data_IF_392402481388
#
_entry.id   IF_392402481388
#
_cell.length_a   1.000
_cell.length_b   1.000
_cell.length_c   1.000
_cell.angle_alpha   90.00
_cell.angle_beta   90.00
_cell.angle_gamma   90.00
#
_symmetry.space_group_name_H-M   'P 1'
#
loop_
_entity.id
_entity.type
_entity.pdbx_description
1 polymer ?
#
# COMPACT_ATOMS: atom_id res chain seq x y z
N UNK A 1 9.99 -4.44 -18.29
CA UNK A 1 9.88 -3.02 -17.66
C UNK A 1 10.50 -3.68 -16.67
N UNK A 2 11.60 -2.30 -15.69
CA UNK A 2 12.00 -2.60 -15.03
C UNK A 2 11.02 -2.59 -13.36
N UNK A 3 11.60 -2.90 -12.42
CA UNK A 3 10.65 -2.77 -11.46
C UNK A 3 10.71 -1.46 -10.87
N UNK A 4 9.65 -1.01 -10.30
CA UNK A 4 9.69 0.62 -9.69
C UNK A 4 9.06 0.11 -8.32
N UNK A 5 9.62 1.52 -7.52
CA UNK A 5 9.29 1.97 -6.14
C UNK A 5 8.32 3.11 -6.48
N UNK A 6 6.96 2.92 -5.38
CA UNK A 6 5.73 3.31 -5.32
C UNK A 6 5.91 3.42 -3.87
N UNK A 7 6.17 5.18 -3.53
CA UNK A 7 6.37 5.36 -2.08
C UNK A 7 5.44 6.42 -1.53
N UNK A 8 5.35 6.68 -0.41
CA UNK A 8 4.01 7.51 -0.12
C UNK A 8 3.87 7.48 1.54
N UNK A 9 2.28 7.43 2.17
CA UNK A 9 1.91 7.62 3.16
C UNK A 9 0.72 6.88 2.96
N UNK A 10 -0.21 6.41 4.29
CA UNK A 10 -1.46 6.10 4.70
C UNK A 10 -2.52 7.05 4.85
N UNK A 11 -2.68 7.72 3.58
CA UNK A 11 -3.80 9.39 3.50
C UNK A 11 -2.52 10.62 3.01
N UNK A 12 -3.18 11.04 2.58
CA UNK A 12 -2.53 12.65 1.92
C UNK A 12 -2.95 13.59 2.93
N UNK A 13 -4.68 13.77 2.89
CA UNK A 13 -5.38 14.82 3.17
C UNK A 13 -5.38 15.72 4.82
N UNK A 14 -4.06 15.99 5.43
CA UNK A 14 -3.57 16.09 6.50
C UNK A 14 -3.36 17.83 6.85
N UNK A 15 -4.19 18.55 7.24
CA UNK A 15 -3.55 20.04 7.25
C UNK A 15 -1.79 20.43 8.43
N UNK A 16 -2.12 19.19 9.48
CA UNK A 16 -0.94 19.65 10.03
C UNK A 16 0.10 19.15 9.39
N UNK A 17 0.41 18.67 8.32
CA UNK A 17 1.23 19.23 7.24
C UNK A 17 2.29 19.99 6.95
N UNK A 18 1.35 21.02 6.91
CA UNK A 18 1.82 22.49 6.68
C UNK A 18 2.67 23.07 7.32
N UNK A 19 3.60 24.39 7.20
CA UNK A 19 4.28 24.19 6.22
C UNK A 19 5.19 23.18 5.29
N UNK A 20 5.80 22.51 6.58
CA UNK A 20 7.04 21.26 6.43
C UNK A 20 6.93 20.81 5.11
N UNK A 21 5.79 19.82 4.83
CA UNK A 21 4.91 18.73 3.33
C UNK A 21 4.35 19.74 2.55
N UNK A 22 3.37 20.47 2.96
CA UNK A 22 2.70 21.27 2.44
C UNK A 22 3.11 22.93 2.21
N UNK A 23 2.39 23.50 1.36
CA UNK A 23 2.92 25.02 1.16
C UNK A 23 2.05 25.76 2.38
N UNK A 24 2.31 26.46 3.18
CA UNK A 24 1.42 26.94 3.86
C UNK A 24 0.20 27.74 3.45
N UNK A 25 -0.20 28.26 1.94
CA UNK A 25 -1.54 28.67 2.25
C UNK A 25 -1.85 28.09 1.41
N UNK A 26 -1.69 26.52 1.31
CA UNK A 26 -2.30 25.83 0.11
C UNK A 26 -3.76 25.29 0.78
N UNK A 27 -5.10 25.83 -0.21
CA UNK A 27 -6.26 25.15 -0.23
C UNK A 27 -5.96 23.57 0.41
N UNK A 28 -7.15 22.94 1.26
CA UNK A 28 -6.70 21.58 1.41
C UNK A 28 -7.26 20.61 -0.14
N UNK A 29 -8.30 21.17 -0.95
CA UNK A 29 -8.85 20.65 -2.18
C UNK A 29 -7.85 20.56 -3.12
N UNK A 30 -6.01 21.17 -2.76
CA UNK A 30 -5.02 20.84 -3.46
C UNK A 30 -4.06 19.89 -2.82
N UNK A 31 -4.55 19.62 -1.85
CA UNK A 31 -3.42 18.81 -1.08
C UNK A 31 -3.28 17.57 -1.87
N UNK A 32 -4.05 16.79 -2.57
CA UNK A 32 -3.58 15.84 -3.42
C UNK A 32 -2.50 15.86 -4.45
N UNK A 33 -2.52 17.04 -5.27
CA UNK A 33 -1.99 18.05 -6.08
C UNK A 33 -0.66 18.26 -6.05
N UNK A 34 -0.76 19.08 -4.62
CA UNK A 34 0.65 19.24 -3.46
C UNK A 34 1.65 17.38 -3.51
N UNK A 35 0.90 17.29 -3.44
CA UNK A 35 1.58 15.45 -2.69
C UNK A 35 1.75 14.64 -3.76
N UNK A 36 1.45 15.08 -4.97
CA UNK A 36 1.88 14.07 -5.92
C UNK A 36 2.89 14.66 -6.76
N UNK A 37 3.49 15.78 -6.26
CA UNK A 37 4.48 16.53 -6.66
C UNK A 37 6.20 16.01 -5.86
N UNK A 38 5.70 15.25 -4.85
CA UNK A 38 6.76 14.59 -4.40
C UNK A 38 6.67 13.29 -3.80
N UNK A 39 5.35 12.90 -3.96
CA UNK A 39 5.42 11.05 -4.07
C UNK A 39 4.44 10.49 -4.84
N UNK A 40 4.84 9.27 -5.46
CA UNK A 40 3.94 8.96 -6.36
C UNK A 40 3.42 7.62 -6.35
N UNK A 41 2.44 7.35 -5.30
CA UNK A 41 1.55 6.62 -4.40
C UNK A 41 0.98 7.01 -2.99
N UNK A 42 -0.12 6.61 -3.38
CA UNK A 42 -0.52 7.07 -1.42
C UNK A 42 -1.92 5.62 -1.29
N UNK A 43 -1.50 5.15 -0.27
CA UNK A 43 -2.69 4.28 0.18
C UNK A 43 -3.62 4.43 0.76
N UNK A 44 -5.27 4.56 0.33
CA UNK A 44 -6.10 4.98 0.60
C UNK A 44 -6.64 4.24 1.52
N UNK A 45 -7.28 4.86 2.97
CA UNK A 45 -7.94 4.54 3.96
C UNK A 45 -9.28 4.86 3.71
N UNK A 46 -9.78 5.80 3.11
CA UNK A 46 -10.85 6.44 2.91
C UNK A 46 -11.92 5.25 2.96
N UNK A 47 -11.41 4.40 1.52
CA UNK A 47 -12.53 3.41 1.06
C UNK A 47 -12.81 2.26 1.94
N UNK A 48 -11.85 2.21 3.04
CA UNK A 48 -12.03 1.26 4.37
C UNK A 48 -13.29 1.48 4.77
N UNK A 49 -13.77 2.81 5.39
CA UNK A 49 -15.41 2.89 5.18
C UNK A 49 -16.40 3.46 4.53
N UNK A 50 -16.06 4.00 3.18
CA UNK A 50 -17.54 4.17 2.28
C UNK A 50 -16.60 3.96 0.94
N UNK A 51 -17.93 3.40 0.38
CA UNK A 51 -17.76 2.97 -1.52
C UNK A 51 -17.58 4.54 -1.76
N UNK A 52 -16.36 4.62 -2.72
CA UNK A 52 -16.38 5.98 -3.35
C UNK A 52 -16.87 6.34 -4.18
N UNK A 53 -17.86 7.83 -4.71
CA UNK A 53 -18.29 8.00 -6.05
C UNK A 53 -17.61 8.08 -6.75
N UNK A 54 -17.68 7.91 -7.98
CA UNK A 54 -16.87 7.82 -9.31
C UNK A 54 -16.10 9.00 -9.60
N UNK A 55 -17.27 10.26 -9.24
CA UNK A 55 -17.14 11.31 -9.25
C UNK A 55 -15.60 11.99 -8.62
N UNK A 56 -15.30 11.61 -7.50
CA UNK A 56 -14.13 11.79 -6.49
C UNK A 56 -13.06 10.82 -7.08
N UNK A 57 -13.18 9.59 -7.23
CA UNK A 57 -11.67 8.82 -7.69
C UNK A 57 -11.43 9.75 -9.37
N UNK A 58 -12.57 10.03 -10.40
CA UNK A 58 -12.33 11.29 -11.71
C UNK A 58 -11.13 11.87 -11.25
N UNK A 59 -11.82 12.82 -10.05
CA UNK A 59 -11.18 14.43 -9.55
C UNK A 59 -9.81 13.90 -8.95
N UNK A 60 -9.28 12.49 -8.47
CA UNK A 60 -8.25 12.50 -7.94
C UNK A 60 -7.35 12.10 -8.51
N UNK A 61 -7.40 11.18 -10.14
CA UNK A 61 -7.21 11.05 -11.45
C UNK A 61 -6.55 12.35 -11.88
N UNK A 62 -7.50 13.43 -12.21
CA UNK A 62 -7.17 14.40 -12.61
C UNK A 62 -6.09 15.48 -12.03
N UNK A 63 -6.11 15.01 -10.77
CA UNK A 63 -5.56 15.96 -9.78
C UNK A 63 -3.80 15.63 -9.90
N UNK A 64 -3.36 14.15 -10.52
CA UNK A 64 -1.75 13.52 -10.38
C UNK A 64 -1.33 13.37 -11.51
N UNK A 65 -0.12 13.24 -11.94
CA UNK A 65 0.53 13.19 -12.92
C UNK A 65 0.19 11.33 -13.23
N UNK A 66 0.68 11.65 -14.51
CA UNK A 66 0.74 10.21 -15.18
C UNK A 66 1.97 9.24 -14.36
N UNK A 67 1.35 7.85 -14.38
CA UNK A 67 1.86 6.82 -12.94
C UNK A 67 1.72 6.97 -11.87
N UNK A 68 1.53 8.05 -11.44
CA UNK A 68 0.86 8.17 -9.83
C UNK A 68 -0.75 6.82 -9.48
N UNK A 69 -0.11 6.26 -8.70
CA UNK A 69 -0.94 4.87 -8.29
C UNK A 69 -1.54 5.04 -6.77
N UNK A 70 -2.65 5.16 -6.41
CA UNK A 70 -4.23 4.78 -5.66
C UNK A 70 -3.39 3.16 -5.12
N UNK A 71 -3.28 2.71 -3.87
CA UNK A 71 -3.43 1.56 -3.08
C UNK A 71 -4.74 1.52 -2.47
N UNK A 72 -5.94 1.30 -2.66
CA UNK A 72 -7.06 1.53 -1.87
C UNK A 72 -6.76 0.36 -0.92
N UNK A 73 -7.51 0.30 0.48
CA UNK A 73 -8.04 -0.25 1.33
C UNK A 73 -9.32 -1.09 1.37
N UNK A 74 -9.05 -2.54 0.91
CA UNK A 74 -10.81 -3.17 1.07
C UNK A 74 -11.50 -2.62 2.06
N UNK A 75 -13.08 -2.24 1.45
CA UNK A 75 -13.92 -2.23 2.56
C UNK A 75 -14.41 -2.89 3.96
N UNK A 76 -14.01 -2.25 5.01
CA UNK A 76 -14.58 -3.30 5.55
C UNK A 76 -15.89 -3.79 5.91
N UNK A 77 -16.48 -3.92 5.37
CA UNK A 77 -17.38 -5.05 4.98
C UNK A 77 -16.78 -6.18 4.73
N UNK A 78 -16.39 -5.78 3.86
CA UNK A 78 -15.47 -7.52 3.16
C UNK A 78 -14.64 -7.95 4.74
N UNK A 79 -13.84 -7.25 5.07
CA UNK A 79 -12.66 -8.04 5.99
C UNK A 79 -13.09 -7.70 7.73
N UNK A 80 -13.92 -7.20 8.09
CA UNK A 80 -14.13 -6.89 9.60
C UNK A 80 -15.46 -7.73 9.60
N UNK A 81 -16.29 -6.91 9.14
CA UNK A 81 -17.95 -7.94 9.02
C UNK A 81 -18.34 -9.00 8.47
N UNK A 82 -17.77 -9.46 7.34
CA UNK A 82 -17.93 -10.53 6.59
C UNK A 82 -16.75 -11.27 6.90
N UNK A 83 -15.85 -10.79 7.33
CA UNK A 83 -14.25 -11.68 7.51
C UNK A 83 -14.16 -12.89 6.58
N UNK A 84 -14.37 -12.17 5.20
CA UNK A 84 -14.10 -13.02 4.20
C UNK A 84 -15.35 -13.79 3.88
N UNK A 85 -16.09 -14.48 4.36
CA UNK A 85 -17.14 -15.47 4.48
C UNK A 85 -18.27 -15.14 3.84
N UNK A 86 -18.56 -15.54 2.71
CA UNK A 86 -19.81 -15.05 1.69
C UNK A 86 -19.31 -13.62 1.17
N UNK A 87 -18.41 -13.11 1.04
CA UNK A 87 -17.63 -11.72 0.44
C UNK A 87 -18.00 -11.55 -1.02
N UNK A 88 -18.21 -12.22 -1.39
CA UNK A 88 -18.26 -12.07 -2.89
C UNK A 88 -18.86 -10.63 -3.54
N UNK A 89 -20.18 -10.77 -3.63
CA UNK A 89 -21.08 -9.47 -4.00
C UNK A 89 -20.68 -8.36 -3.19
N UNK A 90 -19.88 -8.28 -1.90
CA UNK A 90 -19.58 -7.31 -1.57
C UNK A 90 -17.96 -6.73 -2.37
N UNK A 91 -17.43 -7.75 -2.67
CA UNK A 91 -15.92 -7.57 -3.29
C UNK A 91 -16.68 -7.34 -4.55
N UNK A 92 -17.24 -7.87 -5.34
CA UNK A 92 -17.41 -7.12 -6.45
C UNK A 92 -18.04 -5.45 -6.85
N UNK A 93 -19.17 -4.87 -5.25
CA UNK A 93 -19.69 -3.84 -5.17
C UNK A 93 -18.16 -3.03 -5.09
N UNK A 94 -17.39 -3.65 -4.18
CA UNK A 94 -16.00 -2.67 -3.98
C UNK A 94 -15.47 -2.32 -5.23
N UNK A 95 -14.83 -3.54 -5.80
CA UNK A 95 -14.12 -3.49 -7.18
C UNK A 95 -14.57 -2.60 -7.97
N UNK A 96 -16.07 -2.25 -8.08
CA UNK A 96 -16.62 -1.88 -9.01
C UNK A 96 -16.71 -0.26 -8.79
N UNK A 97 -17.09 0.12 -7.47
CA UNK A 97 -16.60 1.54 -6.87
C UNK A 97 -15.07 1.91 -7.37
N UNK A 98 -14.19 1.27 -7.28
CA UNK A 98 -13.12 1.76 -7.93
C UNK A 98 -12.54 1.56 -9.15
N UNK A 99 -13.01 0.92 -10.03
CA UNK A 99 -13.25 1.03 -11.05
C UNK A 99 -12.78 2.00 -11.97
N UNK A 100 -13.03 3.79 -11.42
CA UNK A 100 -12.13 4.54 -12.44
C UNK A 100 -10.81 4.56 -12.20
N UNK A 101 -9.90 4.45 -11.05
CA UNK A 101 -9.09 4.02 -11.03
C UNK A 101 -8.31 3.33 -11.78
N UNK A 102 -8.79 2.05 -12.16
CA UNK A 102 -8.28 0.84 -12.61
C UNK A 102 -8.16 1.32 -14.14
N UNK A 103 -9.58 1.95 -14.82
CA UNK A 103 -9.80 2.43 -16.02
C UNK A 103 -8.93 3.40 -16.49
N UNK A 104 -8.36 4.20 -15.45
CA UNK A 104 -7.58 4.91 -15.60
C UNK A 104 -5.93 4.89 -15.52
N UNK A 105 -5.60 3.27 -15.32
CA UNK A 105 -4.43 3.32 -15.50
C UNK A 105 -3.92 3.94 -14.13
N UNK A 106 -3.99 3.82 -12.96
CA UNK A 106 -4.16 4.89 -11.65
C UNK A 106 -4.72 3.47 -10.54
N UNK A 107 -4.87 2.27 -10.28
CA UNK A 107 -5.20 1.77 -9.40
C UNK A 107 -3.76 0.95 -9.14
N UNK A 108 -2.93 0.99 -7.82
CA UNK A 108 -1.96 -0.04 -7.31
C UNK A 108 -3.21 -1.32 -6.46
N UNK A 109 -2.30 -2.07 -5.66
CA UNK A 109 -2.29 -2.70 -4.74
C UNK A 109 -3.69 -2.66 -4.17
N UNK A 110 -4.12 -3.20 -4.28
CA UNK A 110 -5.80 -3.66 -2.87
C UNK A 110 -5.37 -4.71 -2.02
N UNK A 111 -5.30 -3.28 -0.79
CA UNK A 111 -4.83 -3.57 0.83
C UNK A 111 -6.21 -4.74 1.56
N UNK A 112 -5.84 -5.67 1.13
CA UNK A 112 -6.93 -6.22 2.61
C UNK A 112 -6.37 -6.65 3.89
N UNK A 113 -6.55 -6.35 4.99
CA UNK A 113 -6.10 -5.95 6.40
C UNK A 113 -7.12 -6.82 6.84
N UNK A 114 -6.99 -7.93 7.99
CA UNK A 114 -7.97 -8.69 8.22
C UNK A 114 -8.08 -8.09 10.00
N UNK A 115 -9.06 -8.36 10.48
CA UNK A 115 -9.00 -7.88 12.10
C UNK A 115 -8.17 -8.57 12.79
N UNK A 116 -7.69 -8.31 14.20
CA UNK A 116 -6.59 -9.10 14.83
C UNK A 116 -7.54 -10.54 15.52
N UNK A 117 -8.77 -10.70 15.79
CA UNK A 117 -9.87 -11.70 16.12
C UNK A 117 -9.80 -12.61 15.18
N UNK A 118 -9.24 -12.41 13.91
CA UNK A 118 -9.75 -13.65 13.06
C UNK A 118 -8.49 -14.04 12.83
N UNK A 119 -8.75 -15.41 13.39
CA UNK A 119 -7.39 -16.73 13.24
C UNK A 119 -7.55 -17.52 11.71
N UNK A 120 -6.37 -18.13 11.61
CA UNK A 120 -6.46 -18.30 10.36
C UNK A 120 -7.27 -19.52 10.00
N UNK A 121 -7.87 -19.72 8.75
CA UNK A 121 -8.30 -20.91 7.85
C UNK A 121 -8.53 -20.55 6.70
N UNK A 122 -7.14 -21.83 6.43
CA UNK A 122 -6.64 -21.68 4.83
C UNK A 122 -8.21 -22.12 3.85
N UNK A 123 -9.41 -22.99 4.16
CA UNK A 123 -10.49 -23.11 3.47
C UNK A 123 -10.87 -21.46 2.75
N UNK A 124 -11.47 -20.95 3.93
CA UNK A 124 -11.86 -19.47 3.90
C UNK A 124 -11.00 -18.55 3.07
N UNK A 125 -9.64 -18.35 2.98
CA UNK A 125 -9.11 -17.59 2.19
C UNK A 125 -8.39 -18.13 0.74
N UNK A 126 -8.23 -19.81 0.52
CA UNK A 126 -8.67 -20.16 -0.87
C UNK A 126 -9.85 -19.73 -1.71
N UNK A 127 -10.77 -19.89 -0.58
CA UNK A 127 -12.46 -19.52 -1.27
C UNK A 127 -12.66 -17.63 -1.66
N UNK A 128 -11.72 -17.27 -0.61
CA UNK A 128 -12.04 -15.90 -0.82
C UNK A 128 -11.24 -15.34 -2.24
N UNK A 129 -9.96 -15.83 -1.68
CA UNK A 129 -8.79 -15.63 -3.51
C UNK A 129 -9.39 -16.02 -4.63
N UNK A 130 -10.00 -17.50 -4.67
CA UNK A 130 -10.74 -17.96 -5.75
C UNK A 130 -11.69 -16.35 -6.68
N UNK A 131 -12.15 -15.34 -5.56
CA UNK A 131 -13.21 -14.75 -6.55
C UNK A 131 -12.47 -13.66 -6.94
N UNK A 132 -11.05 -13.26 -6.40
CA UNK A 132 -10.39 -12.22 -6.82
C UNK A 132 -10.13 -12.09 -8.31
N UNK A 133 -10.33 -11.00 -8.74
CA UNK A 133 -9.89 -11.04 -10.45
C UNK A 133 -8.48 -11.04 -10.71
N UNK A 134 -7.83 -11.89 -11.22
CA UNK A 134 -6.29 -12.53 -11.75
C UNK A 134 -5.91 -10.82 -12.23
N UNK A 135 -5.91 -10.31 -12.68
CA UNK A 135 -5.75 -8.99 -13.74
C UNK A 135 -4.64 -8.13 -12.00
N UNK A 136 -5.49 -8.17 -11.45
CA UNK A 136 -5.58 -6.74 -10.22
C UNK A 136 -4.17 -7.49 -9.26
N UNK A 137 -3.44 -6.45 -8.45
CA UNK A 137 -2.53 -6.57 -7.49
C UNK A 137 -3.53 -6.66 -5.81
N UNK A 138 -3.24 -7.31 -5.20
CA UNK A 138 -3.58 -7.81 -3.69
C UNK A 138 -2.60 -8.13 -2.85
N UNK A 139 -2.54 -7.35 -1.46
CA UNK A 139 -1.84 -7.22 -0.38
C UNK A 139 -2.86 -7.91 0.54
N UNK A 140 -2.23 -9.03 1.51
CA UNK A 140 -2.83 -9.49 2.51
C UNK A 140 -2.21 -8.78 4.08
N UNK A 141 -3.05 -8.48 4.78
CA UNK A 141 -2.53 -7.78 6.11
C UNK A 141 -2.80 -8.42 7.02
N UNK A 142 -2.21 -9.59 7.68
CA UNK A 142 -2.90 -10.44 8.71
C UNK A 142 -2.67 -9.84 9.91
N UNK A 143 -3.39 -9.98 11.20
CA UNK A 143 -3.30 -9.31 12.54
C UNK A 143 -3.05 -10.34 13.47
N UNK A 144 -3.38 -11.79 13.24
CA UNK A 144 -2.96 -12.88 13.99
C UNK A 144 -2.14 -13.50 13.59
N UNK A 145 -0.95 -14.28 14.52
CA UNK A 145 0.22 -14.92 14.48
C UNK A 145 -0.37 -16.35 13.70
N UNK A 146 -1.34 -17.13 13.84
CA UNK A 146 -1.63 -18.18 13.34
C UNK A 146 -1.95 -18.09 11.40
N UNK A 147 -1.61 -17.26 10.98
CA UNK A 147 -1.79 -16.99 9.63
C UNK A 147 -0.10 -17.11 8.95
N UNK A 148 0.36 -16.94 10.20
CA UNK A 148 2.10 -16.82 9.67
C UNK A 148 2.82 -18.02 9.40
N UNK A 149 2.14 -18.79 8.41
CA UNK A 149 2.17 -20.34 8.10
C UNK A 149 2.68 -20.64 6.86
N UNK A 150 3.70 -21.42 6.54
CA UNK A 150 4.38 -21.75 5.32
C UNK A 150 2.79 -22.14 4.26
N UNK A 151 1.45 -22.60 4.79
CA UNK A 151 0.50 -23.23 4.30
C UNK A 151 -0.05 -21.98 3.46
N UNK A 152 0.05 -20.66 4.26
CA UNK A 152 -0.62 -19.50 3.84
C UNK A 152 0.04 -19.19 3.06
N UNK A 153 1.47 -18.81 3.31
CA UNK A 153 2.62 -18.04 2.18
C UNK A 153 2.53 -19.05 0.62
N UNK A 154 2.17 -20.22 0.52
CA UNK A 154 1.98 -20.88 -0.45
C UNK A 154 1.06 -20.42 -1.27
N UNK A 155 -0.38 -20.38 -0.59
CA UNK A 155 -1.70 -20.23 -0.88
C UNK A 155 -1.52 -18.74 -1.82
N UNK A 156 -1.03 -17.72 -0.67
CA UNK A 156 -0.87 -16.59 -1.23
C UNK A 156 0.05 -16.09 -2.44
N UNK A 157 1.19 -17.43 -2.76
CA UNK A 157 2.44 -17.44 -3.51
C UNK A 157 2.03 -17.74 -5.34
N UNK A 158 1.20 -19.07 -4.57
CA UNK A 158 -0.03 -20.00 -6.19
C UNK A 158 -0.82 -18.56 -6.72
N UNK A 159 -1.08 -17.52 -5.63
CA UNK A 159 -2.31 -16.66 -6.47
C UNK A 159 -1.44 -15.29 -6.73
N UNK A 160 -0.28 -15.43 -6.85
CA UNK A 160 0.50 -13.96 -6.53
C UNK A 160 0.11 -12.69 -5.79
N UNK A 161 -0.47 -12.90 -4.56
CA UNK A 161 -0.83 -12.42 -3.45
C UNK A 161 0.55 -11.67 -2.60
N UNK A 162 0.73 -10.41 -2.44
CA UNK A 162 1.69 -9.90 -1.50
C UNK A 162 1.34 -10.24 0.16
N UNK A 163 1.90 -10.93 0.74
CA UNK A 163 1.92 -11.15 2.26
C UNK A 163 1.97 -9.35 2.71
N UNK A 164 1.46 -8.66 3.51
CA UNK A 164 1.80 -7.34 3.37
C UNK A 164 2.92 -7.33 4.41
N UNK A 165 3.87 -7.04 4.60
CA UNK A 165 5.23 -6.65 5.28
C UNK A 165 4.69 -5.69 6.22
N UNK A 166 3.89 -5.63 6.91
CA UNK A 166 3.30 -4.49 8.23
C UNK A 166 4.22 -4.48 9.71
N UNK A 167 4.98 -3.60 10.08
CA UNK A 167 5.59 -3.36 11.27
C UNK A 167 4.40 -2.93 12.25
N UNK A 168 4.71 -3.65 13.27
CA UNK A 168 3.86 -3.82 14.59
C UNK A 168 4.35 -4.15 15.77
N UNK A 169 4.42 -3.57 16.72
CA UNK A 169 4.52 -3.87 18.18
C UNK A 169 4.04 -5.04 18.44
N UNK A 170 3.00 -5.58 18.52
CA UNK A 170 2.18 -6.98 18.69
C UNK A 170 2.67 -8.07 18.26
N UNK A 171 3.07 -8.08 16.72
CA UNK A 171 3.07 -9.14 15.91
C UNK A 171 4.51 -9.14 14.76
N UNK A 172 5.81 -9.70 14.55
CA UNK A 172 6.74 -9.90 13.97
C UNK A 172 5.80 -10.74 12.63
N UNK A 173 6.03 -9.90 11.24
CA UNK A 173 6.11 -10.56 10.37
C UNK A 173 7.12 -10.88 9.51
N UNK A 174 7.45 -12.28 9.28
CA UNK A 174 8.26 -12.64 8.19
C UNK A 174 8.81 -11.94 6.90
N UNK A 175 9.58 -11.75 6.52
CA UNK A 175 10.28 -11.51 5.47
C UNK A 175 10.09 -12.51 4.52
N UNK A 176 8.83 -12.96 4.50
CA UNK A 176 8.24 -14.21 2.84
C UNK A 176 7.87 -13.14 1.87
N UNK A 177 7.87 -13.14 0.31
CA UNK A 177 7.72 -12.80 -0.46
C UNK A 177 7.19 -13.61 -1.62
N UNK A 178 5.90 -13.19 -1.12
CA UNK A 178 4.79 -14.12 -2.43
C UNK A 178 3.83 -13.74 -3.54
N UNK A 179 4.70 -12.61 -3.97
CA UNK A 179 3.99 -11.99 -5.25
C UNK A 179 5.53 -11.88 -6.23
N UNK A 180 4.84 -11.28 -7.27
CA UNK A 180 6.19 -10.16 -7.88
C UNK A 180 6.35 -9.05 -7.81
N UNK A 181 5.54 -8.70 -6.74
CA UNK A 181 5.74 -7.35 -5.93
C UNK A 181 5.81 -7.67 -4.52
N UNK A 182 5.85 -6.48 -3.90
CA UNK A 182 6.09 -6.43 -2.60
C UNK A 182 5.19 -5.16 -1.98
N UNK A 183 4.48 -5.42 -0.96
CA UNK A 183 4.01 -4.53 0.01
C UNK A 183 4.15 -4.28 1.48
N UNK A 184 4.73 -2.97 1.72
CA UNK A 184 5.44 -3.01 3.31
C UNK A 184 4.45 -1.63 3.48
N UNK A 185 4.29 -1.60 4.86
CA UNK A 185 3.24 -1.30 6.24
C UNK A 185 4.27 -0.25 7.04
N UNK A 186 4.95 0.33 6.96
CA UNK A 186 6.03 1.13 7.54
C UNK A 186 5.25 1.94 8.82
N UNK A 187 4.76 1.66 10.06
CA UNK A 187 4.17 2.15 11.54
C UNK A 187 4.78 2.28 12.65
N UNK A 188 6.52 2.52 12.59
CA UNK A 188 7.25 3.07 13.77
C UNK A 188 6.77 4.72 13.89
N UNK A 189 6.66 5.20 15.21
CA UNK A 189 6.21 6.58 15.13
C UNK A 189 7.80 8.04 14.16
N UNK A 190 9.14 7.33 14.23
CA UNK A 190 9.97 7.67 14.25
C UNK A 190 11.39 6.72 12.89
N UNK A 191 11.73 7.30 12.50
CA UNK A 191 12.79 6.21 11.64
C UNK A 191 14.36 7.65 11.85
N UNK A 192 14.96 6.81 12.08
CA UNK A 192 16.54 7.25 12.30
C UNK A 192 17.00 7.17 10.77
N UNK A 193 18.04 8.58 10.27
CA UNK A 193 18.86 7.96 8.70
C UNK A 193 19.40 6.33 8.77
N UNK A 194 19.54 5.85 10.03
CA UNK A 194 20.30 4.65 9.50
C UNK A 194 18.76 3.33 8.95
N UNK A 195 17.89 3.63 10.05
CA UNK A 195 16.60 2.95 9.49
C UNK A 195 16.26 3.29 8.25
N UNK A 196 16.34 4.47 7.78
CA UNK A 196 15.96 4.36 5.85
C UNK A 196 17.12 3.96 4.91
N UNK A 197 18.55 4.37 5.60
CA UNK A 197 19.28 3.51 4.76
C UNK A 197 19.12 2.49 4.65
N UNK A 198 18.56 1.59 5.82
CA UNK A 198 18.45 -0.26 5.87
C UNK A 198 17.43 -0.35 4.58
N UNK A 199 15.60 0.48 5.02
CA UNK A 199 15.02 0.30 4.07
C UNK A 199 15.26 0.42 2.86
N UNK A 200 15.65 1.33 2.92
CA UNK A 200 16.61 1.78 0.96
C UNK A 200 17.59 0.62 0.30
N UNK A 201 18.14 0.22 1.26
CA UNK A 201 19.35 -0.76 0.77
C UNK A 201 18.42 -2.42 0.57
N UNK A 202 17.53 -2.54 1.62
CA UNK A 202 16.47 -3.42 1.09
C UNK A 202 15.39 -3.09 0.14
N UNK A 203 14.71 -2.00 -0.67
CA UNK A 203 14.47 -1.69 -1.63
C UNK A 203 14.93 -1.75 -2.56
N UNK A 204 16.56 -1.50 -3.08
CA UNK A 204 17.47 -1.64 -4.15
C UNK A 204 17.64 -3.05 -4.35
N UNK A 205 17.41 -3.91 -3.34
CA UNK A 205 17.61 -5.23 -3.55
C UNK A 205 16.70 -6.47 -4.17
N UNK A 206 15.51 -5.56 -3.99
CA UNK A 206 13.99 -6.26 -3.98
C UNK A 206 13.42 -5.35 -5.41
N UNK A 207 13.95 -4.31 -5.75
CA UNK A 207 14.06 -3.46 -7.36
C UNK A 207 14.64 -4.29 -8.33
N UNK A 208 16.55 -4.68 -7.48
CA UNK A 208 17.32 -5.50 -8.44
C UNK A 208 16.59 -6.95 -8.85
N UNK A 209 15.70 -7.77 -8.22
CA UNK A 209 14.97 -8.98 -8.35
C UNK A 209 13.43 -8.54 -9.40
N UNK A 210 13.58 -7.35 -9.60
CA UNK A 210 12.50 -7.54 -10.90
C UNK A 210 10.97 -7.55 -9.93
N UNK A 211 11.03 -6.95 -8.78
CA UNK A 211 10.03 -6.44 -7.80
C UNK A 211 9.70 -5.40 -7.71
N UNK A 212 8.17 -4.98 -8.17
CA UNK A 212 7.86 -3.57 -7.48
C UNK A 212 7.37 -3.60 -6.21
N UNK A 213 7.45 -2.30 -5.35
CA UNK A 213 7.47 -2.14 -4.33
C UNK A 213 6.82 -0.97 -3.99
N UNK A 214 5.72 -1.46 -2.83
CA UNK A 214 4.70 -0.51 -2.19
C UNK A 214 4.90 -0.02 -0.99
N UNK A 215 5.39 1.19 -0.96
CA UNK A 215 6.12 1.21 0.51
C UNK A 215 5.28 2.55 1.42
N UNK A 216 4.48 2.21 1.98
CA UNK A 216 3.37 3.26 2.97
C UNK A 216 3.89 3.21 4.37
N UNK A 217 4.55 4.79 4.42
CA UNK A 217 4.42 4.78 5.94
C UNK A 217 3.42 5.24 7.18
N UNK A 218 3.61 5.22 7.99
CA UNK A 218 1.78 5.85 8.83
C UNK A 218 1.50 7.40 8.57
N UNK A 219 0.50 7.62 8.66
CA UNK A 219 0.11 9.10 8.49
C UNK A 219 0.05 9.55 9.92
N UNK A 220 0.79 10.45 10.39
CA UNK A 220 0.39 11.06 11.93
C UNK A 220 0.42 12.36 11.79
N UNK A 221 -0.20 13.08 12.67
CA UNK A 221 -0.71 14.90 13.16
C UNK A 221 1.01 15.25 12.92
N UNK A 222 1.87 14.90 12.26
CA UNK A 222 3.27 14.96 11.95
C UNK A 222 3.41 14.70 10.65
N UNK A 223 4.21 15.49 9.55
CA UNK A 223 4.58 15.18 8.29
C UNK A 223 6.00 14.35 8.56
N UNK A 224 6.20 13.51 9.18
CA UNK A 224 7.02 12.45 9.37
C UNK A 224 7.27 11.46 8.04
N UNK A 225 6.13 10.97 8.05
CA UNK A 225 5.76 9.98 7.43
C UNK A 225 5.60 9.87 5.65
N UNK A 226 5.47 11.55 5.49
CA UNK A 226 5.62 11.99 3.94
C UNK A 226 6.84 12.33 3.59
N UNK A 227 7.81 13.03 4.75
CA UNK A 227 9.19 13.27 4.34
C UNK A 227 10.08 12.33 4.68
N UNK A 228 10.06 10.96 5.37
CA UNK A 228 10.58 9.70 5.14
C UNK A 228 10.15 9.06 3.55
N UNK A 229 9.35 8.92 3.11
CA UNK A 229 8.67 8.31 2.29
C UNK A 229 9.77 9.37 0.95
N UNK A 230 9.46 10.92 1.24
CA UNK A 230 10.31 11.41 0.07
C UNK A 230 11.96 10.80 -0.28
N UNK A 231 12.41 11.03 1.15
CA UNK A 231 13.63 10.03 1.55
C UNK A 231 14.34 9.21 1.21
N UNK A 232 13.45 7.90 1.56
CA UNK A 232 13.28 6.88 0.87
C UNK A 232 13.69 7.00 -0.64
N UNK A 233 12.91 7.25 -1.28
CA UNK A 233 12.64 7.82 -3.14
C UNK A 233 14.30 8.60 -3.44
N UNK A 234 14.62 9.44 -2.79
CA UNK A 234 16.14 10.03 -2.97
C UNK A 234 16.75 9.04 -2.95
N UNK A 235 17.07 8.58 -1.87
CA UNK A 235 18.10 7.19 -1.40
C UNK A 235 18.53 6.17 -2.31
N UNK A 236 16.86 5.90 -2.73
CA UNK A 236 17.02 4.58 -3.74
C UNK A 236 16.94 4.99 -4.84
N UNK A 237 17.42 6.20 -5.92
CA UNK A 237 17.66 6.63 -6.78
C UNK A 237 19.10 6.95 -6.75
N UNK A 238 19.39 7.72 -5.52
CA UNK A 238 20.90 7.26 -5.56
C UNK A 238 22.02 6.37 -6.24
N UNK A 239 21.42 5.26 -5.36
CA UNK A 239 22.12 3.70 -5.43
C UNK A 239 22.03 3.01 -6.81
N UNK A 240 20.52 3.47 -7.49
CA UNK A 240 21.25 3.04 -8.90
C UNK A 240 21.42 3.73 -10.08
N UNK A 241 22.19 4.91 -9.21
CA UNK A 241 23.44 6.35 -10.26
C UNK A 241 24.42 5.03 -10.92
N UNK A 242 24.84 5.44 -11.73
CA UNK A 242 26.03 4.95 -12.79
C UNK A 242 27.35 5.20 -11.79
N UNK A 243 27.57 5.95 -10.97
CA UNK A 243 28.45 6.45 -9.77
C UNK A 243 29.42 5.42 -9.26
N UNK A 244 28.52 4.16 -9.20
CA UNK A 244 29.18 2.91 -7.67
C UNK A 244 30.51 2.67 -8.14
N UNK A 245 31.22 2.84 -6.71
CA UNK A 245 32.75 2.39 -6.83
C UNK A 245 32.28 1.37 -7.02
N UNK A 246 33.02 0.09 -7.59
CA UNK A 246 33.02 -1.42 -6.92
C UNK A 246 33.76 -1.88 -6.03
#
# INVERSE_FOLDING_TARGET
MTAQLFAGTSGFAYPAWKPLFYPENVPAKKFLQHYATRLNAVEINYTFRRLPAASTLESWVAQTPAGFLFAPKANMRITHILKLKNAGSATELFLRSIDPLRSARRLGPILFQLPPGLRADLPLLADFLALLPPDLRYAFEFRHASWLEQPVYDLLARRRVSLCLAESEKLEIPEIVTAPFVYFRLRKPEYTPADLAAIAARAARLLGEGRDLFVFFKHEDTPGGALYAEQLRKLVREDSGPDRPK
#
